data_IF_290226177250
#
_entry.id   IF_290226177250
#
_cell.length_a   1.000
_cell.length_b   1.000
_cell.length_c   1.000
_cell.angle_alpha   90.00
_cell.angle_beta   90.00
_cell.angle_gamma   90.00
#
_symmetry.space_group_name_H-M   'P 1'
#
loop_
_entity.id
_entity.type
_entity.pdbx_description
1 polymer ?
#
# COMPACT_ATOMS: atom_id res chain seq x y z
N UNK A 1 18.62 65.09 -24.46
CA UNK A 1 19.57 64.17 -25.21
C UNK A 1 19.89 62.91 -24.33
N UNK A 2 19.23 62.22 -24.44
CA UNK A 2 19.75 60.67 -23.07
C UNK A 2 20.84 60.18 -24.25
N UNK A 3 21.83 59.81 -23.33
CA UNK A 3 22.88 59.06 -24.14
C UNK A 3 22.41 57.26 -24.23
N UNK A 4 22.67 56.56 -25.83
CA UNK A 4 21.76 55.13 -25.62
C UNK A 4 22.81 54.05 -24.51
N UNK A 5 22.06 53.66 -23.90
CA UNK A 5 22.61 52.78 -22.89
C UNK A 5 23.95 51.93 -23.40
N UNK A 6 25.21 51.77 -22.91
CA UNK A 6 26.16 51.11 -23.44
C UNK A 6 25.98 49.78 -24.11
N UNK A 7 24.88 49.20 -23.30
CA UNK A 7 25.16 47.35 -23.54
C UNK A 7 24.39 47.28 -24.78
N UNK A 8 23.69 48.51 -25.61
CA UNK A 8 22.42 48.44 -26.81
C UNK A 8 23.85 48.45 -27.81
N UNK A 9 25.19 49.04 -27.84
CA UNK A 9 26.11 48.63 -29.26
C UNK A 9 26.80 47.46 -28.72
N UNK A 10 26.79 46.66 -27.94
CA UNK A 10 27.60 45.40 -27.60
C UNK A 10 26.59 44.44 -28.38
N UNK A 11 25.59 44.83 -27.96
CA UNK A 11 24.24 43.61 -28.97
C UNK A 11 24.02 43.53 -30.25
N UNK A 12 24.49 44.71 -31.32
CA UNK A 12 24.02 44.87 -32.23
C UNK A 12 25.28 44.36 -32.84
N UNK A 13 26.64 44.46 -32.11
CA UNK A 13 27.43 43.42 -33.36
C UNK A 13 27.56 41.80 -32.89
N UNK A 14 26.89 41.33 -32.17
CA UNK A 14 26.64 40.28 -31.32
C UNK A 14 25.60 39.55 -32.34
N UNK A 15 24.35 40.40 -33.02
CA UNK A 15 23.03 39.68 -33.61
C UNK A 15 23.24 39.07 -34.62
N UNK A 16 24.66 39.12 -35.29
CA UNK A 16 25.13 38.81 -36.92
C UNK A 16 26.33 38.09 -36.88
N UNK A 17 26.74 37.40 -35.73
CA UNK A 17 27.99 36.55 -35.72
C UNK A 17 27.69 35.17 -35.45
N UNK A 18 27.59 34.40 -36.32
CA UNK A 18 28.10 32.92 -36.10
C UNK A 18 28.15 32.19 -34.94
N UNK A 19 29.23 33.25 -34.35
CA UNK A 19 29.41 32.79 -32.35
C UNK A 19 28.55 33.06 -31.75
N UNK A 20 27.28 33.97 -31.96
CA UNK A 20 26.22 34.69 -31.03
C UNK A 20 25.47 33.08 -31.40
N UNK A 21 25.24 32.46 -32.14
CA UNK A 21 24.32 31.45 -32.73
C UNK A 21 25.24 30.37 -32.10
N UNK A 22 26.17 30.14 -31.81
CA UNK A 22 27.15 28.74 -31.58
C UNK A 22 26.78 28.99 -29.54
N UNK A 23 27.16 30.13 -29.20
CA UNK A 23 26.65 30.16 -28.08
C UNK A 23 25.62 30.13 -27.25
N UNK A 24 24.66 30.52 -27.92
CA UNK A 24 22.69 30.49 -27.56
C UNK A 24 22.56 29.10 -27.80
N UNK A 25 22.94 28.24 -29.18
CA UNK A 25 22.52 27.25 -28.80
C UNK A 25 23.34 25.91 -27.95
N UNK A 26 24.88 26.53 -27.41
CA UNK A 26 24.92 26.14 -26.23
C UNK A 26 24.62 26.16 -25.30
N UNK A 27 24.06 26.77 -24.45
CA UNK A 27 23.88 27.51 -23.12
C UNK A 27 21.74 26.89 -23.39
N UNK A 28 21.50 26.32 -25.12
CA UNK A 28 20.16 25.72 -25.04
C UNK A 28 20.27 24.37 -24.40
N UNK A 29 21.43 23.81 -25.22
CA UNK A 29 21.87 22.39 -24.69
C UNK A 29 21.86 22.20 -23.70
N UNK A 30 23.20 22.92 -22.96
CA UNK A 30 22.95 22.28 -21.29
C UNK A 30 22.08 22.54 -20.47
N UNK A 31 20.91 23.71 -21.07
CA UNK A 31 19.18 23.76 -20.12
C UNK A 31 18.87 22.66 -20.72
N UNK A 32 18.76 22.24 -21.64
CA UNK A 32 18.07 20.38 -21.84
C UNK A 32 18.44 19.59 -21.43
N UNK A 33 19.74 19.53 -21.26
CA UNK A 33 20.41 18.39 -20.58
C UNK A 33 20.08 18.57 -18.70
N UNK A 34 19.98 19.66 -18.97
CA UNK A 34 20.33 19.81 -17.20
C UNK A 34 19.10 20.09 -16.50
N UNK A 35 17.47 20.84 -17.17
CA UNK A 35 16.51 20.47 -17.32
C UNK A 35 15.71 19.18 -16.30
N UNK A 36 16.34 18.13 -16.73
CA UNK A 36 15.28 16.85 -16.55
C UNK A 36 16.30 16.57 -14.57
N UNK A 37 17.45 16.85 -14.46
CA UNK A 37 17.80 16.33 -13.26
C UNK A 37 16.90 17.29 -12.42
N UNK A 38 16.93 18.65 -12.33
CA UNK A 38 16.10 19.60 -11.40
C UNK A 38 14.77 18.57 -10.92
N UNK A 39 14.01 18.43 -12.11
CA UNK A 39 12.60 17.48 -12.01
C UNK A 39 13.11 16.31 -10.71
N UNK A 40 14.37 15.71 -11.24
CA UNK A 40 14.76 14.05 -10.19
C UNK A 40 15.01 14.07 -9.08
N UNK A 41 16.02 15.70 -8.77
CA UNK A 41 16.05 16.17 -7.12
C UNK A 41 14.77 16.74 -6.43
N UNK A 42 13.86 16.83 -7.07
CA UNK A 42 12.42 17.16 -6.42
C UNK A 42 11.94 15.61 -6.14
N UNK A 43 11.73 15.20 -6.94
CA UNK A 43 10.82 13.50 -6.76
C UNK A 43 12.05 12.49 -5.45
N UNK A 44 13.01 12.47 -5.58
CA UNK A 44 14.18 11.74 -4.87
C UNK A 44 13.75 12.46 -3.47
N UNK A 45 13.73 13.49 -3.44
CA UNK A 45 13.44 13.93 -1.70
C UNK A 45 12.26 13.75 -1.13
N UNK A 46 10.89 13.64 -2.20
CA UNK A 46 9.65 13.32 -1.62
C UNK A 46 9.78 11.74 -1.23
N UNK A 47 10.41 10.48 -2.23
CA UNK A 47 10.43 9.38 -2.01
C UNK A 47 11.55 9.04 -0.79
N UNK A 48 12.09 9.75 -0.24
CA UNK A 48 13.31 9.95 0.71
C UNK A 48 12.15 10.04 1.78
N UNK A 49 11.54 11.17 2.13
CA UNK A 49 10.47 11.02 3.13
C UNK A 49 9.30 10.17 3.48
N UNK A 50 9.22 9.64 2.42
CA UNK A 50 8.28 8.60 2.41
C UNK A 50 8.63 7.51 2.73
N UNK A 51 9.39 7.21 2.56
CA UNK A 51 10.68 5.70 2.69
C UNK A 51 11.13 5.85 4.58
N UNK A 52 11.72 6.61 5.04
CA UNK A 52 11.80 7.32 6.18
C UNK A 52 9.96 6.82 7.09
N UNK A 53 8.96 7.94 6.44
CA UNK A 53 8.04 7.60 7.16
C UNK A 53 7.16 5.87 7.03
N UNK A 54 7.48 5.70 6.08
CA UNK A 54 7.38 4.19 6.08
C UNK A 54 7.61 3.32 7.00
N UNK A 55 9.39 3.37 7.10
CA UNK A 55 10.73 2.74 8.43
C UNK A 55 10.10 2.92 9.98
N UNK A 56 9.33 4.27 9.58
CA UNK A 56 8.98 4.80 11.74
C UNK A 56 7.72 3.97 11.70
N UNK A 57 6.75 4.17 10.73
CA UNK A 57 5.37 3.50 10.82
C UNK A 57 5.33 1.55 11.31
N UNK A 58 6.51 1.30 10.26
CA UNK A 58 6.75 -0.05 10.87
C UNK A 58 7.76 -0.49 12.10
N UNK A 59 8.30 0.65 12.35
CA UNK A 59 8.88 0.29 13.60
C UNK A 59 7.78 0.36 14.67
N UNK A 60 7.06 1.39 14.79
CA UNK A 60 5.99 1.47 15.64
C UNK A 60 4.85 0.24 15.87
N UNK A 61 4.78 -0.64 14.64
CA UNK A 61 4.06 -1.77 15.05
C UNK A 61 4.94 -2.77 15.08
N UNK A 62 6.00 -2.82 15.10
CA UNK A 62 6.94 -4.20 16.05
C UNK A 62 6.96 -3.71 17.70
N UNK A 63 6.92 -2.43 18.04
CA UNK A 63 7.07 -1.82 19.24
C UNK A 63 6.12 -2.65 19.82
N UNK A 64 5.24 -2.02 19.06
CA UNK A 64 3.72 -2.94 19.68
C UNK A 64 3.09 -4.27 19.92
N UNK A 65 3.89 -4.45 18.20
CA UNK A 65 4.12 -6.24 18.72
C UNK A 65 4.62 -6.72 19.68
N UNK A 66 5.95 -6.21 19.96
CA UNK A 66 6.59 -6.97 20.81
C UNK A 66 6.11 -6.50 22.90
N UNK A 67 5.49 -5.31 22.71
CA UNK A 67 5.09 -5.11 24.05
C UNK A 67 3.72 -6.17 24.37
N UNK A 68 2.88 -6.67 22.60
CA UNK A 68 2.07 -7.35 22.94
C UNK A 68 2.54 -8.83 23.59
N UNK A 69 3.84 -9.37 22.62
CA UNK A 69 4.44 -10.66 23.04
C UNK A 69 4.94 -10.74 24.36
N UNK A 70 5.37 -9.82 25.20
CA UNK A 70 6.20 -9.37 26.24
C UNK A 70 4.88 -9.93 27.37
N UNK A 71 3.93 -9.19 27.48
CA UNK A 71 2.26 -9.65 28.03
C UNK A 71 1.78 -10.72 27.89
N UNK A 72 1.75 -11.43 26.96
CA UNK A 72 1.70 -12.97 26.50
C UNK A 72 2.38 -14.02 27.23
N UNK A 73 3.97 -13.36 27.33
CA UNK A 73 4.84 -14.14 27.88
C UNK A 73 4.61 -14.57 28.99
N UNK A 74 3.72 -14.02 29.93
CA UNK A 74 3.52 -14.39 31.26
C UNK A 74 2.70 -15.89 31.71
N UNK A 75 3.05 -16.75 31.69
CA UNK A 75 2.79 -18.29 31.69
C UNK A 75 1.52 -18.69 32.48
N UNK A 76 1.44 -17.59 33.48
CA UNK A 76 0.24 -17.73 34.18
C UNK A 76 -1.07 -17.20 33.68
N UNK A 77 -1.21 -16.52 32.60
CA UNK A 77 -2.02 -16.08 31.97
C UNK A 77 -2.55 -17.15 30.57
N UNK A 78 -1.83 -17.78 30.14
CA UNK A 78 -1.99 -18.79 29.25
C UNK A 78 -3.02 -20.14 29.95
N UNK A 79 -2.27 -20.54 30.94
CA UNK A 79 -3.15 -21.85 32.10
C UNK A 79 -4.43 -21.39 32.15
N UNK A 80 -4.81 -19.97 32.85
CA UNK A 80 -6.03 -19.67 32.63
C UNK A 80 -7.33 -19.51 31.52
N UNK A 81 -6.73 -18.95 30.69
CA UNK A 81 -7.39 -18.94 29.04
C UNK A 81 -7.86 -20.44 28.90
N UNK A 82 -6.87 -21.58 28.42
CA UNK A 82 -6.48 -22.90 28.45
C UNK A 82 -7.57 -23.42 29.21
N UNK A 83 -7.59 -23.19 30.34
CA UNK A 83 -9.19 -23.89 31.49
C UNK A 83 -9.93 -23.96 31.16
N UNK A 84 -10.76 -21.92 30.90
CA UNK A 84 -12.13 -21.74 30.29
C UNK A 84 -12.65 -22.48 29.47
N UNK A 85 -11.67 -22.60 27.95
CA UNK A 85 -11.98 -22.90 26.47
C UNK A 85 -11.74 -24.38 26.09
N UNK A 86 -10.57 -24.89 26.74
CA UNK A 86 -9.92 -26.04 25.98
C UNK A 86 -10.08 -27.32 27.25
N UNK A 87 -10.57 -27.20 28.29
CA UNK A 87 -10.83 -28.20 29.52
C UNK A 87 -9.19 -29.25 29.37
N UNK A 88 -8.51 -28.31 29.66
CA UNK A 88 -6.89 -28.78 29.66
C UNK A 88 -7.01 -29.41 31.25
N UNK A 89 -6.18 -30.55 31.09
CA UNK A 89 -5.86 -31.36 32.18
C UNK A 89 -4.64 -31.83 32.79
N UNK A 90 -3.94 -31.29 33.54
CA UNK A 90 -2.57 -32.65 34.14
C UNK A 90 -2.98 -33.46 33.47
N UNK A 91 -1.28 -34.06 33.34
CA UNK A 91 -1.27 -35.23 32.92
C UNK A 91 -0.94 -36.41 34.52
N UNK A 92 -2.23 -37.11 34.99
CA UNK A 92 -2.75 -37.60 36.19
C UNK A 92 -3.71 -37.44 36.79
N UNK A 93 -4.65 -36.54 35.98
CA UNK A 93 -6.39 -36.39 36.89
C UNK A 93 -7.33 -36.97 35.58
N UNK A 94 -7.72 -38.01 36.90
CA UNK A 94 -8.96 -38.70 36.31
C UNK A 94 -10.24 -37.58 36.15
N UNK A 95 -10.57 -37.51 34.92
CA UNK A 95 -11.75 -37.03 34.01
C UNK A 95 -13.03 -38.01 34.57
N UNK A 96 -13.95 -37.45 35.31
CA UNK A 96 -14.99 -38.17 35.80
C UNK A 96 -15.98 -37.38 34.80
N UNK A 97 -16.39 -37.84 33.50
CA UNK A 97 -17.81 -37.73 32.79
C UNK A 97 -19.19 -38.10 33.49
N UNK A 98 -19.72 -37.29 34.50
CA UNK A 98 -21.06 -37.66 34.82
C UNK A 98 -22.03 -37.30 33.65
N UNK A 99 -22.17 -38.49 32.58
CA UNK A 99 -23.54 -38.82 31.68
C UNK A 99 -24.80 -38.96 32.87
N UNK A 100 -25.31 -37.54 33.21
CA UNK A 100 -26.68 -37.66 33.43
C UNK A 100 -27.76 -38.39 32.53
N UNK A 101 -28.04 -39.33 33.04
CA UNK A 101 -29.30 -39.97 32.14
C UNK A 101 -30.07 -38.61 31.64
N UNK A 102 -30.29 -37.44 30.79
CA UNK A 102 -30.86 -36.99 30.77
C UNK A 102 -30.79 -36.52 29.15
N UNK A 103 -32.03 -37.53 28.51
CA UNK A 103 -32.38 -37.47 27.34
C UNK A 103 -31.42 -36.38 26.63
N UNK A 104 -30.93 -36.68 25.55
CA UNK A 104 -29.95 -35.94 24.52
C UNK A 104 -31.02 -35.02 23.61
N UNK A 105 -30.34 -33.76 23.64
CA UNK A 105 -31.62 -32.78 22.42
C UNK A 105 -31.31 -33.89 21.37
N UNK A 106 -32.47 -33.84 20.95
CA UNK A 106 -33.22 -34.34 19.76
C UNK A 106 -33.15 -33.01 18.78
N UNK A 107 -32.26 -33.05 17.88
CA UNK A 107 -31.86 -31.61 17.12
C UNK A 107 -32.80 -32.29 15.96
N UNK A 108 -34.26 -31.46 16.36
CA UNK A 108 -35.04 -31.77 15.01
C UNK A 108 -35.56 -31.32 14.18
N UNK A 109 -34.14 -30.61 13.65
CA UNK A 109 -33.86 -29.95 12.31
C UNK A 109 -32.62 -30.00 12.11
N UNK A 110 -31.82 -30.63 11.52
CA UNK A 110 -30.95 -31.08 10.39
C UNK A 110 -31.85 -30.71 9.16
N UNK A 111 -31.47 -29.51 8.37
CA UNK A 111 -31.41 -29.62 7.13
C UNK A 111 -30.61 -29.99 6.57
N UNK A 112 -30.96 -31.24 5.21
CA UNK A 112 -30.16 -32.56 4.81
C UNK A 112 -28.93 -32.01 4.17
N UNK A 113 -27.78 -32.54 4.97
CA UNK A 113 -26.44 -31.98 4.71
C UNK A 113 -26.36 -32.57 3.21
N UNK A 114 -26.66 -31.42 2.04
CA UNK A 114 -26.46 -32.29 0.53
C UNK A 114 -25.04 -32.75 0.22
N UNK A 115 -25.04 -33.62 -0.61
CA UNK A 115 -24.24 -34.58 -1.24
C UNK A 115 -23.71 -33.59 -2.20
N UNK A 116 -24.48 -32.28 -3.04
CA UNK A 116 -24.33 -31.72 -3.80
C UNK A 116 -23.56 -30.66 -3.44
N UNK A 117 -22.33 -30.80 -4.51
CA UNK A 117 -21.04 -29.57 -4.63
C UNK A 117 -21.95 -28.34 -5.30
N UNK A 118 -22.75 -27.64 -4.51
CA UNK A 118 -23.21 -26.22 -4.94
C UNK A 118 -21.86 -25.25 -5.63
N UNK A 119 -21.82 -25.44 -6.56
CA UNK A 119 -20.74 -24.48 -7.64
C UNK A 119 -21.65 -22.90 -7.17
N UNK A 120 -20.89 -22.16 -6.41
CA UNK A 120 -21.09 -20.82 -5.77
C UNK A 120 -21.16 -20.09 -7.24
N UNK A 121 -22.50 -19.81 -7.66
CA UNK A 121 -22.36 -18.65 -8.88
C UNK A 121 -21.11 -17.40 -8.84
N UNK A 122 -20.69 -17.22 -7.56
CA UNK A 122 -19.44 -16.36 -8.06
C UNK A 122 -18.10 -17.47 -7.77
N UNK A 123 -16.88 -17.22 -8.66
CA UNK A 123 -15.93 -17.71 -7.86
C UNK A 123 -15.28 -16.68 -7.62
N UNK A 124 -15.09 -16.16 -6.19
CA UNK A 124 -14.61 -15.57 -5.37
C UNK A 124 -12.64 -15.70 -5.52
N UNK A 125 -12.72 -16.69 -5.79
CA UNK A 125 -11.06 -17.19 -5.59
C UNK A 125 -10.69 -16.54 -7.11
N UNK A 126 -11.43 -17.04 -7.93
CA UNK A 126 -10.72 -16.28 -9.30
C UNK A 126 -11.02 -15.18 -9.41
N UNK A 127 -11.94 -14.29 -8.88
CA UNK A 127 -12.33 -13.39 -8.61
C UNK A 127 -11.39 -11.83 -8.07
N UNK A 128 -10.67 -13.10 -6.76
CA UNK A 128 -9.44 -11.95 -6.33
C UNK A 128 -7.97 -11.96 -6.82
N UNK A 129 -8.16 -13.50 -7.79
CA UNK A 129 -6.93 -13.39 -8.07
C UNK A 129 -7.28 -12.93 -9.84
N UNK A 130 -7.77 -12.58 -10.20
CA UNK A 130 -7.91 -12.28 -11.21
C UNK A 130 -7.98 -10.15 -11.01
N UNK A 131 -8.35 -9.89 -10.26
CA UNK A 131 -8.12 -8.51 -9.19
C UNK A 131 -6.69 -8.39 -9.83
N UNK A 132 -5.50 -9.10 -8.70
CA UNK A 132 -4.92 -9.08 -8.42
C UNK A 132 -3.57 -9.01 -9.79
N UNK A 133 -4.17 -9.68 -10.95
CA UNK A 133 -3.05 -9.97 -11.93
C UNK A 133 -3.55 -8.77 -12.76
N UNK A 134 -4.69 -8.20 -13.14
CA UNK A 134 -5.12 -6.77 -13.37
C UNK A 134 -4.39 -5.55 -12.67
N UNK A 135 -4.31 -5.68 -11.36
CA UNK A 135 -3.61 -4.60 -10.86
C UNK A 135 -2.03 -4.53 -11.21
N UNK A 136 -1.89 -5.63 -11.32
CA UNK A 136 -0.34 -6.03 -11.93
C UNK A 136 0.29 -5.62 -13.28
N UNK A 137 -0.94 -5.96 -14.37
CA UNK A 137 -0.56 -5.99 -15.37
C UNK A 137 -1.08 -4.71 -16.26
N UNK A 138 -2.46 -3.99 -15.47
CA UNK A 138 -2.39 -2.71 -15.74
C UNK A 138 -1.43 -1.52 -16.25
N UNK A 139 -1.65 -1.19 -17.65
CA UNK A 139 -0.58 -0.17 -18.16
C UNK A 139 -1.17 1.20 -18.12
N UNK A 140 -2.68 1.59 -17.47
CA UNK A 140 -3.30 2.36 -16.96
C UNK A 140 -2.45 3.67 -16.08
N UNK A 141 -2.43 4.73 -16.26
CA UNK A 141 -1.60 5.50 -15.23
C UNK A 141 -2.66 6.42 -14.59
N UNK A 142 -2.45 6.73 -13.27
CA UNK A 142 -3.33 7.25 -12.66
C UNK A 142 -4.44 8.29 -12.71
N UNK A 143 -3.80 9.22 -13.88
CA UNK A 143 -4.80 9.82 -14.52
C UNK A 143 -6.02 8.91 -15.16
N UNK A 144 -5.69 8.20 -15.54
CA UNK A 144 -6.78 7.51 -16.58
C UNK A 144 -7.62 6.66 -15.59
N UNK A 145 -7.48 6.54 -14.40
CA UNK A 145 -7.98 6.11 -13.57
C UNK A 145 -9.38 6.30 -12.75
N UNK A 146 -8.86 7.69 -12.93
CA UNK A 146 -9.98 8.77 -12.48
C UNK A 146 -11.12 8.38 -13.52
N UNK A 147 -12.28 7.95 -12.19
CA UNK A 147 -13.78 7.48 -13.05
C UNK A 147 -14.83 8.47 -13.11
N UNK A 148 -15.18 7.99 -14.52
CA UNK A 148 -15.70 8.95 -15.50
C UNK A 148 -16.65 9.66 -14.17
N UNK A 149 -16.27 11.06 -14.79
CA UNK A 149 -17.18 12.03 -13.66
C UNK A 149 -18.68 11.78 -13.85
N UNK A 150 -19.07 11.53 -12.91
CA UNK A 150 -20.52 11.27 -13.09
C UNK A 150 -21.01 12.58 -13.41
N UNK A 151 -21.47 13.15 -14.75
CA UNK A 151 -21.77 14.48 -14.94
C UNK A 151 -23.48 14.26 -14.41
N UNK A 152 -23.71 15.11 -13.69
CA UNK A 152 -24.63 15.82 -13.75
C UNK A 152 -26.01 15.28 -13.71
N UNK A 153 -26.99 14.62 -12.99
CA UNK A 153 -28.56 14.65 -13.50
C UNK A 153 -29.50 15.69 -13.49
N UNK A 154 -29.67 16.30 -14.70
CA UNK A 154 -30.70 17.24 -15.03
C UNK A 154 -31.62 16.40 -15.99
#
# INVERSE_FOLDING_TARGET
>A
MAEPPRAALWLRNFRLSGFALTVLALIVAALVVLAPQLKTLVEQRQQIAQLEAEVDRAQQELDDINAEVARWSDPAYIESQARDRLYYIYPGDTAYLVIADRDAPTVTDGQPISDSIETTRVDWVTALLSSVYTAGLTEATPDQLESPNQGNAG
#
